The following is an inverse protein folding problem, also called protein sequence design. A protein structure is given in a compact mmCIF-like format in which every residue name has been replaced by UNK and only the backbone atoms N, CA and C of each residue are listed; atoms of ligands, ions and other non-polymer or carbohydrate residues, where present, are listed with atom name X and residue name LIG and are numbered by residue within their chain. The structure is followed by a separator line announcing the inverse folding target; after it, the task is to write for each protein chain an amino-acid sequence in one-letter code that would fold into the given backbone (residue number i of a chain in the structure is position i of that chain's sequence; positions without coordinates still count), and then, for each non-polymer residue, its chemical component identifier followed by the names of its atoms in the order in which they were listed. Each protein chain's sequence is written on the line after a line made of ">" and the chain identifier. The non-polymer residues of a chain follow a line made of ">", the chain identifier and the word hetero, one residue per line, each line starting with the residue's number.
data_IF_549575386388
#
_entry.id   IF_549575386388
#
_cell.length_a   1.000
_cell.length_b   1.000
_cell.length_c   1.000
_cell.angle_alpha   90.00
_cell.angle_beta   90.00
_cell.angle_gamma   90.00
#
_symmetry.space_group_name_H-M   'P 1'
#
loop_
_entity.id
_entity.type
_entity.pdbx_description
1 polymer ?
#
# COMPACT_ATOMS: atom_id res chain seq x y z
N UNK A 1 1.79 10.95 0.16
CA UNK A 1 1.80 9.92 1.14
C UNK A 1 2.47 9.16 -0.08
N UNK A 2 3.39 8.17 0.48
CA UNK A 2 4.49 7.41 -0.57
C UNK A 2 4.06 5.94 0.50
N UNK A 3 4.71 4.76 -0.08
CA UNK A 3 4.88 3.45 0.45
C UNK A 3 6.29 3.52 1.32
N UNK A 4 6.83 2.88 2.17
CA UNK A 4 8.26 3.03 2.46
C UNK A 4 9.30 2.37 1.64
N UNK A 5 10.48 2.87 1.51
CA UNK A 5 11.04 2.29 0.34
C UNK A 5 11.46 0.90 0.55
N UNK A 6 11.73 0.44 2.10
CA UNK A 6 12.12 -0.75 2.23
C UNK A 6 11.36 -1.59 2.56
N UNK A 7 9.39 -1.49 2.04
CA UNK A 7 8.62 -2.25 2.18
C UNK A 7 8.63 -2.62 0.73
N UNK A 8 8.38 -4.05 0.65
CA UNK A 8 8.42 -4.67 -0.68
C UNK A 8 7.07 -5.46 -1.28
N UNK A 9 6.38 -5.38 -1.83
CA UNK A 9 5.47 -5.91 -1.76
C UNK A 9 5.42 -7.59 -2.83
N UNK A 10 5.49 -8.45 -2.64
CA UNK A 10 5.33 -10.18 -2.88
C UNK A 10 4.67 -10.69 -3.17
N UNK A 11 4.36 -11.36 -3.86
CA UNK A 11 3.64 -12.45 -4.17
C UNK A 11 3.79 -14.23 -3.87
N UNK A 12 3.37 -14.47 -3.03
CA UNK A 12 3.42 -16.12 -2.67
C UNK A 12 2.48 -16.98 -2.98
N UNK A 13 2.48 -17.70 -4.15
CA UNK A 13 1.38 -18.67 -4.14
C UNK A 13 0.22 -17.53 -4.61
N UNK A 14 -1.28 -17.33 -3.67
CA UNK A 14 -2.23 -17.12 -4.24
C UNK A 14 -2.26 -15.61 -3.80
N UNK A 15 -1.40 -15.38 -2.78
CA UNK A 15 -1.45 -14.19 -1.39
C UNK A 15 -0.62 -13.25 -2.24
N UNK A 16 -0.78 -12.18 -1.72
CA UNK A 16 0.02 -10.73 -1.58
C UNK A 16 0.15 -10.22 -0.77
N UNK A 17 2.12 -9.97 -0.04
CA UNK A 17 2.60 -9.81 1.12
C UNK A 17 3.71 -8.43 0.81
N UNK A 18 3.34 -7.56 1.67
CA UNK A 18 4.66 -6.82 2.29
C UNK A 18 5.68 -7.37 3.14
N UNK A 19 6.72 -7.16 2.61
CA UNK A 19 8.22 -8.08 3.16
C UNK A 19 9.05 -6.60 3.71
N UNK A 20 9.74 -6.48 5.06
CA UNK A 20 11.00 -5.62 4.68
C UNK A 20 11.65 -5.93 4.10
N UNK A 21 12.42 -5.61 3.47
CA UNK A 21 14.01 -5.63 2.55
C UNK A 21 15.32 -5.21 3.24
N UNK A 22 15.10 -4.62 4.37
CA UNK A 22 16.54 -4.04 5.13
C UNK A 22 17.31 -5.51 5.79
N UNK A 23 16.66 -6.49 6.19
CA UNK A 23 17.14 -7.37 6.96
C UNK A 23 17.70 -8.55 6.25
N UNK A 24 19.14 -8.65 5.87
CA UNK A 24 19.43 -10.04 4.75
C UNK A 24 18.90 -11.37 5.61
N UNK A 25 17.95 -11.14 6.29
CA UNK A 25 17.34 -12.54 6.57
C UNK A 25 15.94 -11.91 6.09
N UNK A 26 15.26 -12.23 5.19
CA UNK A 26 13.88 -11.59 4.84
C UNK A 26 12.82 -11.96 6.31
N UNK A 27 12.64 -10.67 7.28
CA UNK A 27 11.86 -10.76 8.74
C UNK A 27 10.92 -10.49 8.27
N UNK A 28 10.24 -12.09 7.78
CA UNK A 28 9.02 -12.73 8.06
C UNK A 28 7.93 -12.37 9.17
N UNK A 29 8.29 -11.73 10.52
CA UNK A 29 7.74 -11.88 11.55
C UNK A 29 6.65 -10.47 11.57
N UNK A 30 6.76 -9.87 10.51
CA UNK A 30 5.92 -8.37 9.94
C UNK A 30 5.24 -8.37 8.79
N UNK A 31 5.50 -9.57 8.25
CA UNK A 31 4.26 -9.68 6.61
C UNK A 31 2.77 -9.17 7.00
N UNK A 32 2.27 -8.41 5.91
CA UNK A 32 0.82 -7.86 6.23
C UNK A 32 0.28 -8.57 4.82
N UNK A 33 -0.27 -9.18 4.97
CA UNK A 33 -1.14 -10.15 3.89
C UNK A 33 -2.27 -8.56 3.29
N UNK A 34 -2.06 -8.76 1.59
CA UNK A 34 -3.21 -7.84 1.14
C UNK A 34 -3.92 -8.84 0.09
N UNK A 35 -5.17 -8.51 0.57
CA UNK A 35 -5.91 -9.01 -1.13
C UNK A 35 -5.26 -8.09 -2.35
N UNK A 36 -6.17 -8.81 -3.64
CA UNK A 36 -5.83 -8.47 -4.73
C UNK A 36 -5.41 -6.71 -5.01
N UNK A 37 -6.68 -6.46 -4.61
CA UNK A 37 -7.30 -5.11 -4.98
C UNK A 37 -6.43 -3.77 -3.89
N UNK A 38 -5.90 -4.69 -2.66
CA UNK A 38 -5.18 -3.65 -2.12
C UNK A 38 -3.51 -3.53 -2.69
N UNK A 39 -3.37 -4.81 -2.85
CA UNK A 39 -1.92 -4.51 -3.91
C UNK A 39 -1.86 -3.78 -4.92
N UNK A 40 -2.71 -4.47 -5.83
CA UNK A 40 -2.96 -3.24 -7.36
C UNK A 40 -3.14 -1.78 -6.81
N UNK A 41 -3.53 -1.42 -5.82
CA UNK A 41 -3.58 -0.05 -4.90
C UNK A 41 -1.44 0.60 -4.61
N UNK A 42 -1.63 -0.66 -3.71
CA UNK A 42 -0.27 -0.34 -3.83
C UNK A 42 1.24 -0.57 -4.37
N UNK A 43 0.70 -1.05 -5.93
CA UNK A 43 1.25 -0.49 -7.06
C UNK A 43 1.49 0.49 -8.04
N UNK A 44 -0.18 1.26 -7.77
CA UNK A 44 -0.55 2.78 -7.97
C UNK A 44 0.15 3.10 -7.66
N UNK A 45 0.64 3.20 -6.04
CA UNK A 45 1.15 4.44 -5.25
C UNK A 45 2.69 4.25 -5.51
N UNK A 46 3.43 3.26 -5.67
CA UNK A 46 4.52 2.94 -6.20
C UNK A 46 4.88 3.68 -7.73
N UNK A 47 4.30 4.09 -9.14
CA UNK A 47 4.08 4.67 -9.98
C UNK A 47 3.99 5.92 -9.64
N UNK A 48 3.32 6.19 -8.17
CA UNK A 48 3.15 7.97 -8.10
C UNK A 48 2.00 8.33 -8.17
N UNK A 49 1.20 7.21 -8.16
CA UNK A 49 -0.17 7.91 -7.65
C UNK A 49 -0.51 7.78 -6.30
N UNK A 50 -0.75 8.81 -5.52
CA UNK A 50 -0.53 8.96 -4.27
C UNK A 50 -1.90 9.60 -3.37
N UNK A 51 -3.13 9.95 -4.34
CA UNK A 51 -3.74 10.56 -3.47
C UNK A 51 -5.44 9.89 -3.59
N UNK A 52 -5.96 9.71 -2.51
CA UNK A 52 -7.02 9.09 -2.36
C UNK A 52 -8.03 9.18 -3.39
N UNK A 53 -8.18 10.13 -4.08
CA UNK A 53 -9.18 10.65 -5.43
C UNK A 53 -8.73 9.80 -6.68
N UNK A 54 -7.49 9.83 -7.12
CA UNK A 54 -7.08 9.19 -8.10
C UNK A 54 -6.82 7.72 -8.16
N UNK A 55 -6.69 7.34 -6.49
CA UNK A 55 -6.52 6.06 -6.19
C UNK A 55 -8.40 5.10 -6.76
N UNK A 56 -8.98 6.23 -6.30
CA UNK A 56 -10.72 5.75 -6.43
C UNK A 56 -10.93 5.73 -7.55
N UNK A 57 -10.73 6.99 -8.46
CA UNK A 57 -10.53 7.04 -9.80
C UNK A 57 -10.12 5.52 -10.62
N UNK A 58 -9.07 5.38 -10.46
CA UNK A 58 -8.30 3.50 -10.94
C UNK A 58 -9.66 2.87 -10.55
N UNK A 59 -9.74 2.78 -9.10
CA UNK A 59 -11.19 1.82 -8.80
C UNK A 59 -12.18 1.60 -9.73
N UNK A 60 -12.39 2.60 -10.17
CA UNK A 60 -13.62 3.00 -10.15
C UNK A 60 -13.56 2.47 -12.04
N UNK A 61 -12.40 2.64 -12.66
CA UNK A 61 -12.35 2.53 -13.73
C UNK A 61 -12.42 0.64 -14.04
N UNK A 62 -11.07 0.54 -12.98
CA UNK A 62 -10.67 -1.02 -13.24
C UNK A 62 -11.90 -2.12 -13.08
N UNK A 63 -12.47 -1.72 -11.84
CA UNK A 63 -13.93 -2.57 -10.82
C UNK A 63 -14.81 -1.72 -11.31
N UNK A 64 -15.98 -2.90 -11.20
CA UNK A 64 -17.32 -1.94 -11.30
C UNK A 64 -17.72 -1.97 -9.77
N UNK A 65 -17.65 -0.35 -9.43
CA UNK A 65 -17.46 -0.18 -8.06
C UNK A 65 -17.81 1.46 -8.30
N UNK A 66 -18.74 1.83 -7.41
CA UNK A 66 -18.72 3.20 -7.24
C UNK A 66 -18.28 4.07 -6.42
N UNK A 67 -17.95 5.91 -7.18
CA UNK A 67 -16.94 6.35 -6.57
C UNK A 67 -16.79 6.53 -4.98
N UNK A 68 -18.07 6.98 -4.37
CA UNK A 68 -18.33 7.54 -3.19
C UNK A 68 -17.61 6.09 -2.52
N UNK A 69 -18.01 5.12 -2.88
CA UNK A 69 -17.44 4.15 -2.40
C UNK A 69 -16.20 3.24 -2.17
N UNK A 70 -15.76 3.24 -3.38
CA UNK A 70 -14.29 3.42 -3.83
C UNK A 70 -13.57 4.34 -2.94
N UNK A 71 -13.67 5.49 -2.52
CA UNK A 71 -13.52 6.49 -2.07
C UNK A 71 -13.35 6.21 -0.68
N UNK A 72 -14.42 5.76 -0.21
CA UNK A 72 -14.09 5.47 1.28
C UNK A 72 -13.41 4.18 1.53
N UNK A 73 -13.68 3.58 0.41
CA UNK A 73 -12.67 1.90 0.92
C UNK A 73 -11.10 2.55 0.79
N UNK A 74 -10.80 3.57 0.05
CA UNK A 74 -8.99 3.95 -0.32
C UNK A 74 -8.73 4.76 0.59
N UNK A 75 -9.85 5.60 1.59
CA UNK A 75 -9.27 6.23 2.94
C UNK A 75 -9.10 5.35 4.04
N UNK A 76 -9.90 3.77 4.05
CA UNK A 76 -9.83 3.35 5.13
C UNK A 76 -8.44 2.27 4.60
N UNK A 77 -8.23 1.95 3.99
CA UNK A 77 -6.78 1.33 3.31
C UNK A 77 -6.42 1.93 3.93
N UNK A 78 -5.85 3.31 3.04
CA UNK A 78 -4.55 4.53 3.56
C UNK A 78 -4.62 4.42 4.91
N UNK A 79 -5.84 4.95 5.72
CA UNK A 79 -5.84 5.10 7.29
C UNK A 79 -5.04 4.07 7.76
N UNK A 80 -5.12 2.55 7.66
CA UNK A 80 -4.75 1.39 8.45
C UNK A 80 -3.53 1.33 7.77
N UNK A 81 -2.81 1.34 6.50
CA UNK A 81 -1.50 1.70 6.23
C UNK A 81 -0.64 2.49 6.80
N UNK A 82 -1.04 3.64 7.26
CA UNK A 82 -0.62 4.93 7.84
C UNK A 82 -0.30 4.49 9.58
N UNK A 83 -1.72 3.75 9.92
CA UNK A 83 -1.62 3.40 11.31
C UNK A 83 -0.51 2.31 11.71
N UNK A 84 -0.34 1.36 10.78
CA UNK A 84 0.84 0.22 10.73
C UNK A 84 1.89 0.69 10.36
N UNK A 85 2.21 2.33 9.94
CA UNK A 85 3.36 2.47 10.04
C UNK A 85 4.19 2.33 8.55
N UNK A 86 2.81 1.76 7.32
CA UNK A 86 3.30 1.11 6.00
C UNK A 86 3.92 2.39 4.74
N UNK A 87 2.97 3.59 5.50
CA UNK A 87 3.12 4.84 4.79
C UNK A 87 3.87 6.12 5.16
N UNK A 88 4.91 7.04 4.37
CA UNK A 88 5.78 8.03 4.98
C UNK A 88 4.85 8.93 4.51
N UNK A 89 4.95 10.41 4.69
CA UNK A 89 4.78 12.20 3.95
C UNK A 89 5.99 12.02 3.37
N UNK A 90 5.62 12.68 1.93
CA UNK A 90 6.75 13.36 1.11
C UNK A 90 7.11 14.43 1.94
N UNK A 91 8.44 14.12 2.69
CA UNK A 91 9.59 15.17 3.66
C UNK A 91 9.49 14.69 5.03
N UNK A 92 9.50 13.40 5.59
CA UNK A 92 10.12 12.59 6.39
C UNK A 92 10.70 11.45 6.01
N UNK A 93 11.67 11.98 6.50
CA UNK A 93 13.50 11.58 6.04
C UNK A 93 14.30 11.46 7.52
N UNK A 94 14.09 10.46 8.25
CA UNK A 94 15.14 9.95 9.17
C UNK A 94 14.37 8.57 9.37
N UNK A 95 15.56 7.30 8.44
CA UNK A 95 15.93 6.24 9.42
C UNK A 95 16.60 6.62 10.54
N UNK A 96 15.71 6.13 11.90
CA UNK A 96 16.24 6.49 13.06
C UNK A 96 15.92 5.14 13.64
N UNK A 97 17.00 4.27 13.94
CA UNK A 97 17.76 3.30 14.62
C UNK A 97 17.48 2.01 15.24
#
# INVERSE_FOLDING_TARGET
>A
MRPKQNLQLRRIGSQYMIVDSWTEQVNLSHVFRMNRTAADIWQQMNEGCSTPEALAEWLCDNYEVDRDTALADVKRLLDSWTGFGLLVEEGGEADAR
#
